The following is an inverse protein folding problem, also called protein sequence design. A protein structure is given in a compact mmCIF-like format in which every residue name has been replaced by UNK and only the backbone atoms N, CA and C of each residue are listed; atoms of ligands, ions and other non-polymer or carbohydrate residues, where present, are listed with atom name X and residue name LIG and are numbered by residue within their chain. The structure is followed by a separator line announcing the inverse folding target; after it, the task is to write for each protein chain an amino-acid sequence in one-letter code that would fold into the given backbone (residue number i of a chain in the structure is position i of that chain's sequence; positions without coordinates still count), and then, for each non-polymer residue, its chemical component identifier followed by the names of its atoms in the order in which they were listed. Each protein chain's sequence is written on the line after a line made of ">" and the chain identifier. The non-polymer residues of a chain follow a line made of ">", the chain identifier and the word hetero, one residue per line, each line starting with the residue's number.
data_IF_772986933672
#
_entry.id   IF_772986933672
#
_cell.length_a   1.000
_cell.length_b   1.000
_cell.length_c   1.000
_cell.angle_alpha   90.00
_cell.angle_beta   90.00
_cell.angle_gamma   90.00
#
_symmetry.space_group_name_H-M   'P 1'
#
loop_
_entity.id
_entity.type
_entity.pdbx_description
1 polymer ?
#
# COMPACT_ATOMS: atom_id res chain seq x y z
N UNK A 1 1.06 6.36 -22.12
CA UNK A 1 2.01 5.87 -20.99
C UNK A 1 1.74 4.13 -20.39
N UNK A 2 2.85 3.66 -20.28
CA UNK A 2 2.58 2.33 -20.04
C UNK A 2 2.45 2.28 -18.21
N UNK A 3 1.49 1.92 -17.68
CA UNK A 3 0.98 1.65 -16.36
C UNK A 3 2.08 0.65 -15.50
N UNK A 4 2.37 0.91 -14.61
CA UNK A 4 3.55 0.56 -13.21
C UNK A 4 2.96 -0.32 -12.11
N UNK A 5 3.20 -1.56 -11.94
CA UNK A 5 2.75 -2.08 -10.78
C UNK A 5 3.74 -2.49 -9.95
N UNK A 6 4.12 -2.22 -8.82
CA UNK A 6 4.55 -3.35 -7.41
C UNK A 6 3.48 -3.88 -6.76
N UNK A 7 4.45 -4.78 -6.71
CA UNK A 7 4.10 -5.88 -5.42
C UNK A 7 4.73 -5.59 -4.17
N UNK A 8 4.23 -5.27 -3.22
CA UNK A 8 4.82 -4.70 -1.87
C UNK A 8 3.93 -5.61 -0.84
N UNK A 9 5.07 -6.02 -0.05
CA UNK A 9 4.68 -6.77 0.97
C UNK A 9 4.32 -5.72 2.13
N UNK A 10 3.20 -5.92 2.85
CA UNK A 10 2.69 -4.77 4.14
C UNK A 10 3.36 -5.28 5.21
N UNK A 11 4.26 -6.72 5.43
CA UNK A 11 5.01 -6.94 6.52
C UNK A 11 3.64 -7.85 7.49
N UNK A 12 3.78 -7.70 9.05
CA UNK A 12 3.02 -8.51 9.84
C UNK A 12 2.23 -7.67 10.27
N UNK A 13 1.80 -6.22 9.78
CA UNK A 13 0.92 -5.73 10.45
C UNK A 13 1.33 -4.12 11.17
N UNK A 14 2.96 -4.19 11.76
CA UNK A 14 3.32 -2.69 12.75
C UNK A 14 4.07 -2.12 11.02
N UNK A 15 3.38 -0.82 11.10
CA UNK A 15 4.22 0.20 10.30
C UNK A 15 5.17 0.35 10.33
N UNK A 16 6.00 0.25 11.51
CA UNK A 16 7.83 0.50 11.03
C UNK A 16 8.29 -0.66 10.85
N UNK A 17 7.56 -1.90 10.54
CA UNK A 17 8.43 -2.89 9.89
C UNK A 17 7.93 -2.69 8.00
N UNK A 18 7.75 -1.76 7.84
CA UNK A 18 7.87 -1.39 6.26
C UNK A 18 9.35 -1.11 6.07
N UNK A 19 9.40 -1.55 5.09
CA UNK A 19 10.51 -0.81 3.98
C UNK A 19 10.67 0.01 3.67
N UNK A 20 11.49 1.08 3.82
CA UNK A 20 11.92 2.28 3.34
C UNK A 20 11.52 2.54 1.68
N UNK A 21 11.55 1.30 0.75
CA UNK A 21 10.46 1.42 -0.84
C UNK A 21 9.66 1.19 -0.62
N UNK A 22 9.12 0.21 0.34
CA UNK A 22 7.42 0.15 0.70
C UNK A 22 6.74 1.19 0.45
N UNK A 23 7.06 2.03 1.93
CA UNK A 23 6.36 3.30 2.09
C UNK A 23 6.99 4.47 1.05
N UNK A 24 7.81 4.86 0.26
CA UNK A 24 7.90 5.35 -1.07
C UNK A 24 7.00 4.49 -2.38
N UNK A 25 6.94 3.42 -2.09
CA UNK A 25 5.69 3.27 -3.02
C UNK A 25 4.08 3.18 -3.06
N UNK A 26 3.96 3.22 -1.78
CA UNK A 26 2.32 3.74 -1.30
C UNK A 26 1.60 5.10 -1.52
N UNK A 27 3.21 5.77 -0.96
CA UNK A 27 3.00 7.49 -0.98
C UNK A 27 3.04 7.62 -2.15
N UNK A 28 3.21 7.11 -3.38
CA UNK A 28 3.16 7.52 -5.26
C UNK A 28 2.33 6.84 -6.01
N UNK A 29 1.85 6.26 -5.30
CA UNK A 29 0.53 5.10 -5.68
C UNK A 29 -0.59 5.81 -6.35
N UNK A 30 -0.98 6.35 -7.74
CA UNK A 30 -2.41 6.77 -7.68
C UNK A 30 -3.30 5.33 -7.31
N UNK A 31 -3.64 4.34 -7.48
CA UNK A 31 -4.54 3.06 -7.03
C UNK A 31 -3.63 2.37 -6.00
N UNK A 32 -4.22 1.87 -4.70
CA UNK A 32 -3.53 0.77 -3.88
C UNK A 32 -4.72 -0.11 -3.74
N UNK A 33 -4.26 -1.76 -4.30
CA UNK A 33 -5.08 -2.98 -3.74
C UNK A 33 -4.47 -3.25 -2.81
N UNK A 34 -5.48 -3.73 -1.48
CA UNK A 34 -5.09 -4.11 -0.48
C UNK A 34 -5.96 -5.70 -0.06
N UNK A 35 -5.05 -6.37 0.87
CA UNK A 35 -6.43 -7.50 0.88
C UNK A 35 -6.37 -7.52 2.68
N UNK A 36 -7.39 -7.70 3.46
CA UNK A 36 -7.63 -8.09 4.77
C UNK A 36 -6.81 -8.06 5.63
N UNK A 37 -5.74 -8.64 5.31
CA UNK A 37 -4.37 -8.54 6.65
C UNK A 37 -4.04 -7.41 6.40
N UNK A 38 -3.65 -6.66 5.43
CA UNK A 38 -3.36 -5.23 4.96
C UNK A 38 -3.89 -3.75 4.80
N UNK A 39 -5.61 -4.36 5.85
CA UNK A 39 -6.36 -3.06 5.76
C UNK A 39 -6.16 -2.02 7.24
N UNK A 40 -4.75 -2.68 7.17
CA UNK A 40 -4.24 -1.50 9.09
C UNK A 40 -3.36 -0.24 8.69
N UNK A 41 -3.33 0.51 9.70
CA UNK A 41 -2.11 1.28 9.81
C UNK A 41 -1.08 1.42 8.40
N UNK A 42 -0.55 0.72 8.00
CA UNK A 42 -0.02 0.79 7.00
C UNK A 42 -0.47 1.56 5.56
N UNK A 43 -1.86 1.77 5.52
CA UNK A 43 -2.36 2.59 4.30
C UNK A 43 -2.16 3.74 4.99
N UNK A 44 -1.79 4.63 6.19
CA UNK A 44 -1.95 5.65 6.53
C UNK A 44 -0.71 6.36 5.92
N UNK A 45 0.60 5.57 5.35
CA UNK A 45 1.16 5.99 4.31
C UNK A 45 1.04 6.21 2.83
N UNK A 46 0.07 5.59 2.45
CA UNK A 46 -1.13 6.40 1.12
C UNK A 46 -0.70 7.25 0.90
N UNK A 47 -0.86 7.70 -0.55
CA UNK A 47 -0.73 9.31 -1.30
C UNK A 47 -1.96 9.68 -0.50
N UNK A 48 -2.24 11.36 -0.65
CA UNK A 48 -3.59 11.62 -0.27
C UNK A 48 -4.27 11.56 -1.09
N UNK A 49 -4.54 11.61 -2.42
CA UNK A 49 -5.34 11.24 -3.79
C UNK A 49 -4.96 9.67 -4.42
N UNK A 50 -4.19 8.99 -3.53
CA UNK A 50 -4.23 7.68 -3.93
C UNK A 50 -6.02 7.02 -3.80
N UNK A 51 -6.55 6.40 -4.73
CA UNK A 51 -7.43 5.15 -4.22
C UNK A 51 -7.10 3.84 -3.63
N UNK A 52 -8.11 3.84 -2.70
CA UNK A 52 -8.25 2.61 -2.02
C UNK A 52 -9.15 1.58 -1.91
N UNK A 53 -8.60 0.60 -2.70
CA UNK A 53 -9.49 -0.67 -3.09
C UNK A 53 -9.45 -1.73 -2.51
N UNK A 54 -10.24 -2.50 -1.18
CA UNK A 54 -9.75 -3.81 -0.44
C UNK A 54 -10.31 -4.34 -1.61
N UNK A 55 -9.18 -5.35 -2.00
CA UNK A 55 -9.64 -6.92 -2.77
C UNK A 55 -9.30 -8.26 -1.95
N UNK A 56 -9.85 -8.03 -0.33
CA UNK A 56 -10.17 -8.97 0.56
C UNK A 56 -11.45 -9.74 0.21
N UNK A 57 -11.59 -10.94 0.56
CA UNK A 57 -12.69 -11.28 1.08
C UNK A 57 -13.53 -11.72 2.61
#
# INVERSE_FOLDING_TARGET
>A
MTGYVSFVGSGPGDPELLTVKAIQRLKAAEVILFDDLSSGPILDHAGSQAELIGVGK
#
